data_IF_492523534170
#
_entry.id   IF_492523534170
#
_cell.length_a   1.000
_cell.length_b   1.000
_cell.length_c   1.000
_cell.angle_alpha   90.00
_cell.angle_beta   90.00
_cell.angle_gamma   90.00
#
_symmetry.space_group_name_H-M   'P 1'
#
loop_
_entity.id
_entity.type
_entity.pdbx_description
1 polymer ?
#
# COMPACT_ATOMS: atom_id res chain seq x y z
N UNK A 1 7.84 26.82 -3.92
CA UNK A 1 7.91 26.11 -2.61
C UNK A 1 6.40 25.71 -2.70
N UNK A 2 4.98 26.29 -2.58
CA UNK A 2 3.80 25.55 -2.91
C UNK A 2 4.17 24.45 -3.88
N UNK A 3 4.47 24.31 -4.93
CA UNK A 3 4.58 23.77 -5.94
C UNK A 3 5.34 22.21 -5.52
N UNK A 4 6.29 22.57 -4.93
CA UNK A 4 6.61 20.80 -4.56
C UNK A 4 5.34 19.84 -4.02
N UNK A 5 4.29 20.43 -3.33
CA UNK A 5 3.42 19.59 -2.94
C UNK A 5 2.21 19.49 -3.64
N UNK A 6 1.96 20.78 -4.90
CA UNK A 6 0.92 20.22 -5.28
C UNK A 6 1.56 19.58 -6.83
N UNK A 7 2.66 19.35 -7.04
CA UNK A 7 3.14 18.45 -7.27
C UNK A 7 3.09 17.04 -7.05
N UNK A 8 3.35 16.52 -5.97
CA UNK A 8 3.64 15.28 -5.09
C UNK A 8 1.54 14.86 -5.32
N UNK A 9 1.16 15.83 -5.47
CA UNK A 9 -0.57 15.61 -5.24
C UNK A 9 -1.25 15.24 -6.34
N UNK A 10 -0.58 16.54 -7.55
CA UNK A 10 -0.62 16.02 -9.06
C UNK A 10 -0.42 14.47 -9.26
N UNK A 11 0.90 13.90 -9.23
CA UNK A 11 1.04 12.71 -9.83
C UNK A 11 0.85 11.50 -8.65
N UNK A 12 0.30 11.93 -7.71
CA UNK A 12 -0.14 10.42 -7.12
C UNK A 12 -1.47 10.60 -6.77
N UNK A 13 -2.25 11.24 -7.25
CA UNK A 13 -3.76 11.55 -7.50
C UNK A 13 -4.31 11.26 -6.00
N UNK A 14 -3.76 11.98 -4.71
CA UNK A 14 -3.85 12.52 -3.35
C UNK A 14 -5.03 13.17 -3.58
N UNK A 15 -6.14 13.21 -2.39
CA UNK A 15 -7.25 14.54 -2.02
C UNK A 15 -5.83 15.58 -1.80
N UNK A 16 -5.27 15.42 -0.98
CA UNK A 16 -4.73 16.98 -0.71
C UNK A 16 -3.16 16.36 0.24
N UNK A 17 -2.40 17.88 0.40
CA UNK A 17 -0.86 17.61 1.54
C UNK A 17 -1.39 18.20 2.77
N UNK A 18 -1.38 17.69 3.46
CA UNK A 18 -1.44 17.84 5.05
C UNK A 18 -0.18 18.48 4.97
N UNK A 19 0.79 19.47 4.34
CA UNK A 19 1.89 20.01 4.67
C UNK A 19 1.35 21.28 5.21
N UNK A 20 1.94 22.26 5.62
CA UNK A 20 1.31 23.66 6.23
C UNK A 20 1.77 24.75 5.87
N UNK A 21 2.67 24.81 4.51
CA UNK A 21 3.63 25.26 4.15
C UNK A 21 4.84 26.63 4.67
N UNK A 22 5.39 25.59 5.54
CA UNK A 22 6.26 26.09 6.78
C UNK A 22 7.48 24.87 6.19
N UNK A 23 8.87 25.31 6.19
CA UNK A 23 9.60 24.32 5.95
C UNK A 23 10.96 25.06 7.22
N UNK A 24 11.62 23.80 7.91
CA UNK A 24 12.06 23.87 8.64
C UNK A 24 14.31 22.87 8.46
N UNK A 25 15.15 23.33 8.98
CA UNK A 25 16.24 22.91 9.00
C UNK A 25 16.38 21.87 10.02
N UNK A 26 16.73 20.41 9.67
CA UNK A 26 17.12 19.03 10.39
C UNK A 26 17.64 19.80 11.30
N UNK A 27 18.01 18.85 12.31
CA UNK A 27 18.98 19.15 13.23
C UNK A 27 20.26 18.60 12.91
N UNK A 28 21.66 19.02 13.38
CA UNK A 28 22.98 19.22 12.36
C UNK A 28 23.60 17.05 12.93
N UNK A 29 23.25 16.92 13.76
CA UNK A 29 23.32 15.13 14.80
C UNK A 29 22.42 14.40 14.07
N UNK A 30 21.05 14.74 13.30
CA UNK A 30 20.49 13.65 13.01
C UNK A 30 21.02 13.12 11.34
N UNK A 31 20.99 12.05 11.69
CA UNK A 31 21.95 11.37 10.21
C UNK A 31 20.13 10.87 9.28
N UNK A 32 19.92 12.14 9.09
CA UNK A 32 18.77 12.01 8.34
C UNK A 32 18.70 12.98 7.06
N UNK A 33 18.00 12.85 5.91
CA UNK A 33 18.20 14.42 4.91
C UNK A 33 16.51 14.77 5.08
N UNK A 34 15.43 14.42 5.34
CA UNK A 34 15.04 14.81 5.34
C UNK A 34 13.69 13.94 7.02
N UNK A 35 12.86 15.24 7.05
CA UNK A 35 11.62 14.69 7.82
C UNK A 35 10.27 15.78 8.21
N UNK A 36 9.64 14.55 7.90
CA UNK A 36 7.97 15.62 8.60
C UNK A 36 7.68 15.46 10.13
N UNK A 37 7.52 17.00 10.29
CA UNK A 37 7.07 16.87 11.83
C UNK A 37 5.91 16.55 12.29
N UNK A 38 4.91 16.38 13.57
CA UNK A 38 3.57 16.51 13.10
C UNK A 38 2.76 17.65 13.56
N UNK A 39 3.52 18.70 13.30
CA UNK A 39 2.81 20.12 12.95
C UNK A 39 2.68 20.56 11.25
N UNK A 40 2.66 19.66 10.89
CA UNK A 40 3.32 18.96 9.30
C UNK A 40 4.30 19.71 8.72
N UNK A 41 5.15 20.53 9.20
CA UNK A 41 6.66 21.40 8.60
C UNK A 41 7.21 20.27 8.31
N UNK A 42 8.01 20.34 7.01
CA UNK A 42 9.00 19.32 6.37
C UNK A 42 10.22 20.17 6.47
N UNK A 43 11.08 19.56 7.14
CA UNK A 43 12.44 19.85 7.59
C UNK A 43 13.18 18.88 6.49
N UNK A 44 14.36 19.96 5.87
CA UNK A 44 15.56 19.54 5.20
C UNK A 44 16.98 19.33 5.68
N UNK A 45 17.25 18.83 5.42
CA UNK A 45 19.23 18.79 5.72
C UNK A 45 19.64 19.74 4.79
N UNK A 46 20.62 20.89 4.96
CA UNK A 46 21.10 22.07 4.25
C UNK A 46 21.97 21.23 3.98
N UNK A 47 23.08 20.68 3.88
CA UNK A 47 24.20 20.19 3.07
C UNK A 47 23.84 19.43 2.32
N UNK A 48 22.76 18.51 2.03
CA UNK A 48 21.91 17.09 1.45
C UNK A 48 21.09 17.40 0.49
N UNK A 49 20.58 18.70 0.66
CA UNK A 49 18.99 18.70 0.19
C UNK A 49 19.14 20.50 -0.05
N UNK A 50 18.96 21.45 0.58
CA UNK A 50 18.77 22.49 0.61
C UNK A 50 20.19 23.48 -0.40
N UNK A 51 20.78 22.84 -0.37
CA UNK A 51 22.31 23.62 -0.89
C UNK A 51 22.14 22.78 -2.34
N UNK A 52 22.04 21.27 -2.33
CA UNK A 52 22.10 21.19 -3.71
C UNK A 52 20.99 21.12 -4.81
N UNK A 53 19.89 21.16 -4.27
CA UNK A 53 18.74 22.56 -5.05
C UNK A 53 18.58 23.43 -5.58
N UNK A 54 19.54 24.49 -4.23
CA UNK A 54 19.97 25.69 -4.37
C UNK A 54 21.02 25.86 -5.59
N UNK A 55 21.83 25.54 -5.31
CA UNK A 55 22.91 25.04 -6.96
C UNK A 55 22.49 24.38 -8.14
N UNK A 56 21.39 23.44 -8.13
CA UNK A 56 20.67 23.29 -9.04
C UNK A 56 20.08 24.50 -9.72
N UNK A 57 19.39 25.27 -8.98
CA UNK A 57 18.40 26.64 -9.57
C UNK A 57 19.80 27.83 -9.82
N UNK A 58 20.64 27.96 -9.00
CA UNK A 58 21.66 29.06 -9.53
C UNK A 58 22.47 28.76 -10.53
N UNK A 59 22.76 27.17 -11.13
CA UNK A 59 23.44 26.91 -12.26
C UNK A 59 22.35 26.66 -12.94
N UNK A 60 21.42 27.05 -13.75
CA UNK A 60 20.04 26.29 -14.45
C UNK A 60 19.98 26.78 -15.95
N UNK A 61 20.29 25.67 -16.25
CA UNK A 61 20.47 25.58 -17.81
C UNK A 61 21.56 25.35 -18.32
N UNK A 62 22.59 24.91 -17.46
CA UNK A 62 24.11 24.41 -17.53
C UNK A 62 23.99 23.25 -18.26
N UNK A 63 24.21 22.76 -19.51
CA UNK A 63 24.16 21.48 -20.32
C UNK A 63 25.03 20.47 -19.92
N UNK A 64 25.94 20.84 -19.37
CA UNK A 64 27.14 19.94 -18.99
C UNK A 64 27.72 19.62 -17.86
N UNK A 65 26.65 19.40 -17.20
CA UNK A 65 26.66 19.12 -15.48
C UNK A 65 27.59 18.00 -15.21
N UNK A 66 28.37 17.43 -14.12
CA UNK A 66 28.71 16.37 -14.22
C UNK A 66 28.06 15.29 -13.67
N UNK A 67 28.40 14.12 -13.47
CA UNK A 67 27.64 12.78 -13.40
C UNK A 67 27.27 13.24 -11.94
N UNK A 68 28.21 13.54 -11.54
CA UNK A 68 28.25 13.03 -9.89
C UNK A 68 27.43 14.82 -9.04
N UNK A 69 27.22 15.54 -9.82
CA UNK A 69 26.43 16.69 -9.82
C UNK A 69 24.63 16.30 -9.89
N UNK A 70 24.67 15.85 -11.01
CA UNK A 70 23.31 15.56 -11.21
C UNK A 70 22.58 14.51 -10.41
N UNK A 71 23.66 13.55 -9.87
CA UNK A 71 23.05 12.38 -8.77
C UNK A 71 22.75 13.01 -8.00
N UNK A 72 23.78 14.50 -6.83
CA UNK A 72 23.33 14.84 -6.00
C UNK A 72 22.35 15.55 -5.93
N UNK A 73 21.56 16.51 -7.06
CA UNK A 73 20.19 16.97 -7.25
C UNK A 73 19.14 16.34 -7.04
N UNK A 74 19.59 15.04 -8.04
CA UNK A 74 18.24 13.79 -7.87
C UNK A 74 18.15 13.81 -6.52
N UNK A 75 19.08 13.23 -6.18
CA UNK A 75 19.10 12.58 -4.49
C UNK A 75 18.17 13.51 -3.67
N UNK A 76 18.44 15.00 -4.22
CA UNK A 76 17.72 15.95 -3.06
C UNK A 76 16.24 15.91 -3.38
N UNK A 77 16.33 16.21 -4.87
CA UNK A 77 14.58 15.95 -4.93
C UNK A 77 13.60 14.37 -4.83
N UNK A 78 14.57 14.25 -5.02
CA UNK A 78 14.13 12.33 -4.20
C UNK A 78 13.37 12.59 -2.85
N UNK A 79 13.83 13.08 -2.36
CA UNK A 79 13.96 13.47 -0.71
C UNK A 79 13.03 14.46 -0.64
N UNK A 80 13.23 15.11 -1.33
CA UNK A 80 12.11 16.43 -1.63
C UNK A 80 10.32 15.80 -1.90
N UNK A 81 10.38 14.65 -2.44
CA UNK A 81 9.46 13.96 -2.53
C UNK A 81 8.63 12.69 -1.54
N UNK A 82 10.00 12.45 -0.93
CA UNK A 82 9.80 11.70 0.29
C UNK A 82 9.09 12.24 1.10
N UNK A 83 9.82 13.04 1.07
CA UNK A 83 9.07 14.08 2.76
C UNK A 83 7.75 14.39 2.21
N UNK A 84 7.41 14.62 0.89
CA UNK A 84 6.02 15.64 0.34
C UNK A 84 4.98 13.81 0.43
N UNK A 85 5.39 12.38 0.36
CA UNK A 85 4.83 11.51 0.47
C UNK A 85 3.98 11.06 1.41
N UNK A 86 4.71 11.73 2.90
CA UNK A 86 4.48 11.53 4.12
C UNK A 86 3.34 12.46 4.65
N UNK A 87 3.41 13.56 3.88
CA UNK A 87 1.99 14.07 4.03
C UNK A 87 0.70 14.43 3.36
N UNK A 88 1.22 13.10 2.17
CA UNK A 88 0.01 13.14 1.45
C UNK A 88 -1.19 12.37 1.91
N UNK A 89 -2.30 12.78 1.82
CA UNK A 89 -3.71 12.25 2.76
C UNK A 89 -4.90 12.25 1.77
N UNK A 90 -6.02 11.11 1.93
CA UNK A 90 -7.17 10.93 1.73
C UNK A 90 -8.25 12.15 2.31
N UNK A 91 -9.83 12.26 1.38
CA UNK A 91 -10.80 12.89 2.10
C UNK A 91 -10.69 12.72 3.49
N UNK A 92 -10.52 13.80 4.41
CA UNK A 92 -11.19 13.86 5.68
C UNK A 92 -9.77 13.51 6.57
N UNK A 93 -8.70 13.23 6.02
CA UNK A 93 -7.32 12.99 7.22
C UNK A 93 -6.77 13.77 7.12
N UNK A 94 -5.54 13.88 7.49
CA UNK A 94 -4.20 14.19 7.63
C UNK A 94 -3.09 13.52 8.18
N UNK A 95 -1.95 13.93 8.01
CA UNK A 95 -0.40 13.17 8.82
C UNK A 95 -0.40 13.30 10.01
N UNK A 96 -1.26 14.19 11.12
CA UNK A 96 -1.15 14.51 12.13
C UNK A 96 -2.08 12.84 12.64
N UNK A 97 -3.07 12.86 12.36
CA UNK A 97 -3.91 11.72 12.56
C UNK A 97 -3.17 10.50 12.83
N UNK A 98 -2.28 9.98 11.71
CA UNK A 98 -1.44 8.88 12.15
C UNK A 98 -0.57 8.83 13.47
N UNK A 99 -0.32 10.31 14.12
CA UNK A 99 0.57 10.15 15.07
C UNK A 99 0.91 9.10 16.45
N UNK A 100 -0.27 8.50 16.61
CA UNK A 100 -0.70 7.57 17.45
C UNK A 100 -0.23 6.37 17.33
N UNK A 101 -0.77 5.75 16.27
CA UNK A 101 -0.49 4.57 15.22
C UNK A 101 0.92 4.29 14.90
N UNK A 102 1.65 5.79 14.73
CA UNK A 102 3.09 5.91 13.91
C UNK A 102 3.91 5.28 15.36
N UNK A 103 3.57 5.00 16.39
CA UNK A 103 4.03 4.47 17.78
C UNK A 103 4.31 3.10 17.16
N UNK A 104 3.48 1.95 16.49
CA UNK A 104 3.85 1.06 16.23
C UNK A 104 5.05 0.39 15.17
N UNK A 105 6.03 0.04 15.52
CA UNK A 105 7.18 -0.27 14.69
C UNK A 105 6.76 -0.82 13.21
N UNK A 106 5.32 -2.04 12.98
CA UNK A 106 5.08 -2.32 12.04
C UNK A 106 4.22 -1.22 11.26
N UNK A 107 3.54 -0.01 11.63
CA UNK A 107 3.39 1.06 11.04
C UNK A 107 4.31 1.92 10.35
N UNK A 108 5.27 2.28 11.06
CA UNK A 108 6.49 2.98 10.72
C UNK A 108 7.19 2.19 9.28
N UNK A 109 7.17 1.18 9.56
CA UNK A 109 8.22 0.66 8.89
C UNK A 109 7.35 -0.04 7.45
N UNK A 110 6.01 0.00 7.47
CA UNK A 110 5.42 -0.04 6.31
C UNK A 110 5.27 1.62 5.60
N UNK A 111 5.41 2.35 6.52
CA UNK A 111 5.35 4.06 6.12
C UNK A 111 6.23 4.16 5.57
N UNK A 112 7.79 3.68 5.98
CA UNK A 112 9.00 4.36 5.44
C UNK A 112 9.42 3.17 4.31
N UNK A 113 8.70 2.18 4.49
CA UNK A 113 8.85 1.69 3.15
C UNK A 113 7.68 1.59 2.08
N UNK A 114 6.83 1.79 2.09
CA UNK A 114 6.12 2.87 1.10
C UNK A 114 6.50 3.43 0.71
N UNK A 115 6.90 4.34 1.41
CA UNK A 115 7.32 6.68 1.06
C UNK A 115 8.07 6.60 0.13
N UNK A 116 9.31 5.65 -0.15
CA UNK A 116 10.43 5.15 -0.02
C UNK A 116 10.51 4.80 -1.56
N UNK A 117 9.48 3.49 -1.53
CA UNK A 117 9.23 2.65 -2.47
C UNK A 117 8.41 3.66 -3.93
N UNK A 118 7.44 4.47 -3.25
CA UNK A 118 6.66 5.35 -4.07
C UNK A 118 7.35 6.38 -4.79
N UNK A 119 8.87 7.05 -3.95
CA UNK A 119 8.99 8.23 -4.56
C UNK A 119 10.01 7.97 -5.26
N UNK A 120 10.63 6.68 -4.90
CA UNK A 120 11.58 6.17 -6.18
C UNK A 120 11.36 5.92 -7.20
N UNK A 121 9.79 5.11 -7.55
CA UNK A 121 9.06 5.00 -8.46
C UNK A 121 8.82 5.99 -10.02
N UNK A 122 8.40 6.87 -8.66
CA UNK A 122 7.74 8.29 -9.41
C UNK A 122 8.72 9.62 -9.40
N UNK A 123 10.04 9.54 -9.52
CA UNK A 123 10.88 10.67 -9.11
C UNK A 123 11.08 11.55 -10.94
N UNK A 124 10.39 10.65 -11.62
CA UNK A 124 10.85 10.94 -13.00
C UNK A 124 9.53 11.43 -13.34
N UNK A 125 8.35 11.49 -12.84
CA UNK A 125 7.84 12.06 -12.98
C UNK A 125 7.05 13.27 -12.18
N UNK A 126 8.15 13.41 -11.05
CA UNK A 126 7.75 14.24 -10.10
C UNK A 126 8.72 15.67 -11.23
N UNK A 127 9.77 14.85 -11.41
CA UNK A 127 10.88 16.09 -12.28
C UNK A 127 10.33 16.52 -13.31
N UNK A 128 9.76 15.70 -14.04
CA UNK A 128 8.71 16.55 -15.05
C UNK A 128 7.68 17.19 -14.60
N UNK A 129 6.82 16.85 -13.74
CA UNK A 129 6.06 17.87 -13.79
C UNK A 129 6.38 19.48 -13.21
N UNK A 130 7.46 19.00 -12.42
CA UNK A 130 7.98 20.41 -11.90
C UNK A 130 8.90 21.32 -13.09
N UNK A 131 9.05 20.33 -14.28
CA UNK A 131 10.26 20.93 -15.30
C UNK A 131 11.63 20.91 -14.66
N UNK A 132 11.93 20.32 -14.47
CA UNK A 132 13.18 20.17 -13.80
C UNK A 132 14.23 19.59 -14.38
N UNK A 133 13.86 19.36 -15.16
CA UNK A 133 15.15 18.64 -16.63
C UNK A 133 14.98 19.93 -17.42
N UNK A 134 14.19 20.85 -17.56
CA UNK A 134 14.94 22.15 -18.43
C UNK A 134 15.56 22.89 -17.28
N UNK A 135 15.56 22.72 -16.20
CA UNK A 135 16.99 23.54 -15.37
C UNK A 135 17.89 22.75 -14.79
N UNK A 136 17.99 21.69 -14.99
CA UNK A 136 18.91 20.72 -14.76
C UNK A 136 18.91 19.37 -15.93
N UNK A 137 19.77 19.53 -17.14
CA UNK A 137 19.43 18.87 -18.11
C UNK A 137 20.20 17.49 -17.92
N UNK A 138 19.57 16.20 -17.75
CA UNK A 138 19.66 14.75 -17.83
C UNK A 138 19.72 14.48 -16.17
N UNK A 139 19.17 15.43 -15.60
CA UNK A 139 18.54 14.94 -13.83
C UNK A 139 17.68 13.85 -14.03
N UNK A 140 16.74 13.45 -15.02
CA UNK A 140 15.83 12.01 -14.70
C UNK A 140 16.64 10.90 -15.23
N UNK A 141 17.76 10.77 -15.84
CA UNK A 141 19.11 10.04 -16.01
C UNK A 141 19.84 9.80 -15.19
N UNK A 142 20.02 11.02 -14.26
CA UNK A 142 20.78 10.50 -13.20
C UNK A 142 20.99 9.16 -12.19
N UNK A 143 21.69 8.60 -11.67
CA UNK A 143 21.68 7.70 -11.00
C UNK A 143 20.85 8.25 -9.20
N UNK A 144 20.45 7.59 -8.68
CA UNK A 144 19.40 7.78 -7.28
C UNK A 144 19.53 6.37 -6.44
N UNK A 145 20.19 6.65 -5.71
CA UNK A 145 20.10 5.05 -4.70
C UNK A 145 18.85 5.19 -3.93
N UNK A 146 18.81 3.97 -3.72
CA UNK A 146 16.92 3.68 -2.69
C UNK A 146 18.01 3.54 -1.53
N UNK A 147 17.38 4.79 0.06
CA UNK A 147 17.55 4.76 0.69
C UNK A 147 16.54 3.59 1.64
N UNK A 148 16.41 3.30 3.03
CA UNK A 148 15.84 2.28 3.51
C UNK A 148 15.75 0.60 3.34
N UNK A 149 17.27 0.88 3.35
CA UNK A 149 17.39 -0.65 2.93
C UNK A 149 16.28 -1.69 3.95
N UNK A 150 16.56 -1.22 5.26
CA UNK A 150 15.74 -1.92 6.22
C UNK A 150 13.86 -2.16 6.08
N UNK A 151 13.51 -1.44 5.39
CA UNK A 151 11.96 -1.29 5.15
C UNK A 151 11.31 -1.22 3.29
N UNK A 152 12.26 -0.47 2.48
CA UNK A 152 11.72 -0.84 1.10
C UNK A 152 11.87 -2.01 0.70
N UNK A 153 12.52 -2.58 0.51
CA UNK A 153 12.51 -4.28 -0.02
C UNK A 153 11.32 -4.86 0.74
N UNK A 154 10.42 -5.13 2.08
CA UNK A 154 9.54 -5.41 2.58
C UNK A 154 8.26 -4.31 1.68
N UNK A 155 8.61 -3.40 1.57
CA UNK A 155 7.12 -2.41 1.77
C UNK A 155 7.17 -3.09 -0.36
N UNK A 156 7.73 -3.56 -0.80
CA UNK A 156 8.05 -3.80 -2.64
C UNK A 156 7.88 -5.22 -2.88
N UNK A 157 8.05 -5.88 -1.72
CA UNK A 157 7.52 -7.71 -1.68
C UNK A 157 6.42 -7.60 -1.83
N UNK A 158 5.56 -6.99 -0.16
CA UNK A 158 4.58 -7.14 0.17
C UNK A 158 3.29 -6.81 -0.89
N UNK A 159 3.70 -5.71 -1.57
CA UNK A 159 2.66 -4.79 -2.75
C UNK A 159 2.92 -5.67 -3.81
N UNK A 160 3.91 -5.91 -4.54
CA UNK A 160 4.15 -7.33 -5.40
C UNK A 160 3.31 -8.13 -5.07
N UNK A 161 3.26 -8.95 -3.96
CA UNK A 161 2.38 -9.88 -3.36
C UNK A 161 0.91 -9.84 -3.84
N UNK A 162 0.51 -8.83 -3.20
CA UNK A 162 -0.99 -8.18 -3.34
C UNK A 162 -1.20 -8.08 -4.88
N UNK A 163 -0.46 -6.77 -5.59
CA UNK A 163 -0.39 -6.45 -6.94
C UNK A 163 -1.04 -8.07 -7.90
N UNK A 164 -0.47 -9.45 -7.58
CA UNK A 164 -0.06 -10.60 -8.46
C UNK A 164 -1.54 -10.92 -7.99
N UNK A 165 -2.18 -11.08 -6.86
CA UNK A 165 -3.13 -12.16 -6.25
C UNK A 165 -4.37 -11.28 -7.21
N UNK A 166 -4.21 -10.01 -6.70
CA UNK A 166 -5.45 -8.81 -7.23
C UNK A 166 -5.54 -8.46 -8.45
N UNK A 167 -4.30 -8.73 -9.47
CA UNK A 167 -4.05 -8.19 -10.90
C UNK A 167 -4.00 -6.99 -11.22
N UNK A 168 -4.01 -5.97 -10.07
CA UNK A 168 -3.75 -4.39 -10.36
C UNK A 168 -2.25 -4.20 -10.24
N UNK A 169 -1.44 -5.11 -10.45
CA UNK A 169 0.33 -4.93 -10.05
C UNK A 169 0.99 -4.16 -8.62
N UNK A 170 2.12 -4.16 -8.79
CA UNK A 170 2.49 -4.14 -7.23
C UNK A 170 2.83 -2.46 -7.54
N UNK A 171 2.72 -1.17 -8.26
CA UNK A 171 2.96 -0.33 -8.75
C UNK A 171 1.56 0.39 -7.92
N UNK A 172 0.50 0.32 -8.63
CA UNK A 172 -0.96 0.44 -8.26
C UNK A 172 -1.25 0.09 -6.85
N UNK A 173 -1.02 -0.94 -6.06
CA UNK A 173 -0.89 -1.35 -4.79
C UNK A 173 0.07 -0.55 -4.35
N UNK A 174 1.42 0.37 -4.78
CA UNK A 174 1.85 0.87 -3.50
C UNK A 174 1.63 2.39 -3.82
N UNK A 175 0.71 2.70 -4.74
CA UNK A 175 -0.03 4.20 -5.62
C UNK A 175 -1.06 4.46 -4.22
N UNK A 176 -2.32 3.57 -4.14
CA UNK A 176 -2.76 3.68 -3.60
C UNK A 176 -2.79 3.28 -2.24
N UNK A 177 -2.03 3.07 -1.43
CA UNK A 177 -1.16 3.11 -0.06
C UNK A 177 -0.43 4.65 0.10
N UNK A 178 0.08 5.19 -1.10
CA UNK A 178 0.86 6.46 -0.57
C UNK A 178 -0.01 7.55 -0.23
N UNK A 179 -1.13 7.31 -0.94
CA UNK A 179 -2.03 8.63 -0.80
C UNK A 179 -2.76 8.68 0.87
N UNK A 180 -2.69 7.51 1.52
CA UNK A 180 -3.24 7.62 3.04
C UNK A 180 -2.03 7.91 3.56
N UNK A 181 -2.99 8.02 4.98
CA UNK A 181 -1.98 8.46 6.18
C UNK A 181 -1.44 7.29 6.58
N UNK A 182 -0.29 6.94 7.63
CA UNK A 182 0.65 5.78 7.95
C UNK A 182 -0.77 4.67 8.91
N UNK A 183 -1.54 5.14 9.14
CA UNK A 183 -2.65 4.27 9.89
C UNK A 183 -3.41 3.54 8.98
N UNK A 184 -3.70 4.22 7.93
CA UNK A 184 -4.16 3.43 6.84
C UNK A 184 -4.07 2.60 5.75
N UNK A 185 -2.41 2.61 6.02
CA UNK A 185 -1.89 1.47 5.01
C UNK A 185 -2.05 0.29 4.82
N UNK A 186 -2.20 -0.05 6.39
CA UNK A 186 -2.30 -1.90 6.25
C UNK A 186 -4.13 -2.11 5.77
N UNK A 187 -4.91 -1.15 6.06
CA UNK A 187 -6.48 -1.00 6.04
C UNK A 187 -6.31 -1.02 4.06
N UNK A 188 -5.80 -0.40 3.60
CA UNK A 188 -5.71 -0.46 2.16
C UNK A 188 -5.45 -1.77 1.30
N UNK A 189 -4.05 -2.27 2.09
CA UNK A 189 -3.87 -3.36 1.80
C UNK A 189 -5.25 -4.60 1.79
N UNK A 190 -5.90 -4.94 3.08
CA UNK A 190 -6.67 -5.48 3.70
C UNK A 190 -7.95 -5.60 2.73
N UNK A 191 -8.42 -3.73 2.41
CA UNK A 191 -9.17 -3.89 1.17
C UNK A 191 -9.38 -3.89 -0.24
N UNK A 192 -7.99 -4.18 -0.62
CA UNK A 192 -7.37 -4.54 -1.99
C UNK A 192 -7.59 -5.89 -2.02
N UNK A 193 -6.88 -6.71 -0.88
CA UNK A 193 -7.19 -8.10 -1.34
C UNK A 193 -8.63 -8.67 -0.89
N UNK A 194 -9.58 -8.18 -0.15
CA UNK A 194 -10.85 -8.50 0.32
C UNK A 194 -11.36 -8.12 -0.74
N UNK A 195 -12.08 -7.23 -1.31
CA UNK A 195 -12.48 -6.70 -2.60
C UNK A 195 -12.56 -7.15 -4.00
N UNK A 196 -11.10 -7.76 -4.47
CA UNK A 196 -10.35 -8.89 -5.49
C UNK A 196 -10.86 -10.05 -5.42
N UNK A 197 -10.99 -10.32 -4.15
CA UNK A 197 -11.48 -12.14 -3.70
C UNK A 197 -12.93 -12.17 -4.12
N UNK A 198 -13.38 -13.55 -3.22
CA UNK A 198 -14.80 -14.02 -3.54
C UNK A 198 -15.68 -13.59 -2.02
N UNK A 199 -14.48 -12.77 -1.11
CA UNK A 199 -15.47 -12.69 0.33
C UNK A 199 -16.15 -11.89 0.21
N UNK A 200 -16.43 -10.96 -0.53
CA UNK A 200 -18.02 -9.64 -0.96
C UNK A 200 -18.96 -10.47 -1.38
N UNK A 201 -18.67 -11.82 -1.58
CA UNK A 201 -19.59 -12.56 -2.54
C UNK A 201 -20.07 -13.28 -1.30
N UNK A 202 -19.79 -14.08 -0.32
CA UNK A 202 -19.91 -14.91 0.96
C UNK A 202 -19.82 -13.91 2.23
N UNK A 203 -18.98 -13.23 2.46
CA UNK A 203 -19.64 -12.56 3.73
C UNK A 203 -19.96 -11.69 3.84
N UNK A 204 -21.48 -11.75 4.86
CA UNK A 204 -22.59 -10.67 4.92
C UNK A 204 -22.18 -9.21 5.22
N UNK A 205 -22.54 -8.00 4.82
CA UNK A 205 -22.12 -6.99 4.70
C UNK A 205 -22.02 -6.16 5.49
N UNK A 206 -22.68 -7.31 7.06
CA UNK A 206 -22.47 -6.50 8.48
C UNK A 206 -21.08 -6.99 9.27
N UNK A 207 -20.48 -7.92 8.53
CA UNK A 207 -19.31 -8.93 8.72
C UNK A 207 -17.80 -7.81 8.12
N UNK A 208 -18.34 -7.10 6.89
CA UNK A 208 -17.24 -6.89 6.01
C UNK A 208 -15.74 -6.38 6.83
N UNK A 209 -16.36 -5.31 7.68
CA UNK A 209 -15.55 -4.61 8.87
C UNK A 209 -14.94 -5.78 9.34
N UNK A 210 -15.58 -6.22 10.20
CA UNK A 210 -14.52 -7.58 11.31
C UNK A 210 -13.57 -8.37 10.01
N UNK A 211 -13.87 -8.76 9.18
CA UNK A 211 -13.65 -9.23 8.16
C UNK A 211 -12.04 -8.64 7.66
N UNK A 212 -11.99 -7.43 7.41
CA UNK A 212 -11.45 -6.64 7.11
C UNK A 212 -10.09 -6.20 8.20
N UNK A 213 -10.60 -6.04 9.90
CA UNK A 213 -9.82 -6.09 10.51
C UNK A 213 -9.27 -7.04 10.93
N UNK A 214 -9.62 -8.33 10.41
CA UNK A 214 -8.70 -9.76 10.38
C UNK A 214 -7.50 -9.75 9.74
N UNK A 215 -7.76 -9.25 8.39
CA UNK A 215 -6.86 -9.60 7.44
C UNK A 215 -5.77 -8.14 8.01
N UNK A 216 -6.60 -7.34 8.29
CA UNK A 216 -4.99 -5.86 8.13
C UNK A 216 -4.15 -6.24 9.62
N UNK A 217 -4.90 -7.13 10.86
CA UNK A 217 -4.47 -7.43 12.03
C UNK A 217 -3.35 -8.37 11.40
N UNK A 218 -3.24 -9.39 10.70
CA UNK A 218 -2.91 -10.68 10.69
C UNK A 218 -0.97 -10.08 9.93
N UNK A 219 -1.38 -8.98 9.08
CA UNK A 219 -0.09 -8.58 8.24
C UNK A 219 0.75 -7.56 8.87
N UNK A 220 0.64 -6.92 10.18
CA UNK A 220 1.61 -6.12 11.34
C UNK A 220 2.90 -7.19 11.79
N UNK A 221 2.54 -8.24 11.77
CA UNK A 221 3.75 -9.00 13.00
C UNK A 221 4.93 -8.90 12.15
N UNK A 222 4.93 -9.82 10.47
CA UNK A 222 6.32 -9.75 10.43
C UNK A 222 6.72 -8.50 9.54
N UNK A 223 6.21 -7.40 9.56
CA UNK A 223 6.54 -5.60 9.84
C UNK A 223 7.62 -5.50 11.13
N UNK A 224 7.34 -5.71 12.26
CA UNK A 224 7.63 -5.45 13.56
C UNK A 224 9.62 -4.92 13.78
N UNK A 225 10.00 -6.35 13.43
CA UNK A 225 11.60 -6.76 13.65
C UNK A 225 11.98 -6.02 12.95
N UNK A 226 11.41 -5.61 11.85
CA UNK A 226 12.53 -4.83 10.63
C UNK A 226 13.29 -3.63 10.82
N UNK A 227 12.88 -2.83 11.97
CA UNK A 227 14.23 -1.65 12.70
C UNK A 227 15.36 -2.21 13.45
N UNK A 228 15.39 -3.83 13.75
CA UNK A 228 16.37 -4.31 14.71
C UNK A 228 17.06 -5.08 13.64
N UNK A 229 16.91 -5.52 12.29
CA UNK A 229 17.64 -6.04 11.53
C UNK A 229 18.91 -5.71 11.53
N UNK A 230 19.99 -6.45 11.22
CA UNK A 230 21.53 -6.55 11.56
C UNK A 230 21.45 -5.95 10.21
N UNK A 231 22.05 -4.72 10.35
CA UNK A 231 22.97 -3.24 9.10
C UNK A 231 24.36 -3.62 8.92
N UNK A 232 24.77 -5.03 9.16
CA UNK A 232 26.38 -4.96 9.14
C UNK A 232 26.67 -5.78 7.44
N UNK A 233 25.66 -6.57 7.08
CA UNK A 233 25.49 -6.93 5.46
C UNK A 233 24.19 -6.27 4.80
N UNK A 234 24.40 -5.33 3.79
CA UNK A 234 23.60 -5.12 2.87
C UNK A 234 22.65 -6.00 2.31
N UNK A 235 23.35 -6.86 1.69
CA UNK A 235 22.69 -7.99 0.89
C UNK A 235 21.53 -8.88 2.07
N UNK A 236 22.81 -9.28 3.11
CA UNK A 236 21.68 -10.01 4.04
C UNK A 236 20.35 -8.85 4.63
N UNK A 237 20.21 -7.95 4.79
CA UNK A 237 19.52 -6.66 5.20
C UNK A 237 18.54 -6.99 4.35
N UNK A 238 18.41 -6.51 3.13
CA UNK A 238 17.54 -6.71 2.14
C UNK A 238 16.89 -7.61 1.44
N UNK A 239 17.23 -9.04 1.82
CA UNK A 239 17.18 -10.50 1.50
C UNK A 239 16.02 -10.25 2.88
N UNK A 240 16.65 -10.57 4.33
CA UNK A 240 15.73 -10.35 5.39
C UNK A 240 14.47 -9.29 5.51
N UNK A 241 14.47 -7.91 4.60
CA UNK A 241 13.50 -7.48 5.00
C UNK A 241 12.87 -7.37 3.86
N UNK A 242 12.99 -8.05 2.76
CA UNK A 242 12.19 -8.73 1.49
C UNK A 242 11.12 -9.92 1.73
N UNK A 243 12.07 -11.03 2.77
CA UNK A 243 11.04 -12.01 3.29
C UNK A 243 10.16 -11.71 3.82
N UNK A 244 10.31 -10.05 5.44
CA UNK A 244 9.34 -10.11 6.22
C UNK A 244 7.95 -9.43 5.09
N UNK A 245 8.18 -8.61 4.29
CA UNK A 245 6.92 -8.22 3.60
C UNK A 245 6.27 -9.43 2.97
N UNK A 246 7.00 -10.60 2.08
CA UNK A 246 6.48 -11.88 1.40
C UNK A 246 5.46 -12.25 2.96
N UNK A 247 5.84 -13.06 3.92
CA UNK A 247 5.47 -13.26 5.07
C UNK A 247 4.30 -12.19 5.61
N UNK A 248 4.02 -10.99 5.33
CA UNK A 248 3.15 -10.54 5.69
C UNK A 248 2.24 -10.09 4.72
N UNK A 249 2.29 -10.64 3.71
CA UNK A 249 1.16 -11.01 2.40
C UNK A 249 0.83 -12.63 2.64
N UNK A 250 1.86 -13.45 2.56
CA UNK A 250 1.06 -14.77 2.79
C UNK A 250 0.43 -14.99 4.32
N UNK A 251 0.49 -14.16 5.59
CA UNK A 251 -0.42 -13.59 6.12
C UNK A 251 -1.65 -13.51 5.75
N UNK A 252 -1.76 -12.37 5.45
CA UNK A 252 -3.00 -11.85 4.89
C UNK A 252 -3.73 -12.64 3.89
N UNK A 253 -3.39 -13.54 2.93
CA UNK A 253 -4.00 -14.47 1.81
C UNK A 253 -4.46 -15.73 2.81
N UNK A 254 -3.37 -16.42 3.90
CA UNK A 254 -4.18 -17.05 4.95
C UNK A 254 -5.33 -16.80 5.81
N UNK A 255 -5.25 -15.26 6.42
CA UNK A 255 -6.46 -15.07 7.12
C UNK A 255 -7.74 -14.84 5.86
N UNK A 256 -7.75 -14.77 4.54
CA UNK A 256 -8.58 -14.21 3.27
C UNK A 256 -8.87 -16.01 3.54
N UNK A 257 -8.41 -17.02 3.32
CA UNK A 257 -8.61 -18.00 3.00
C UNK A 257 -9.49 -18.96 4.04
N UNK A 258 -8.92 -18.00 5.73
CA UNK A 258 -9.69 -18.55 7.17
C UNK A 258 -11.12 -18.18 6.69
N UNK A 259 -11.29 -16.90 6.62
CA UNK A 259 -12.53 -16.18 6.02
C UNK A 259 -13.97 -16.83 5.29
N UNK A 260 -13.11 -17.02 4.13
CA UNK A 260 -13.75 -18.02 3.19
C UNK A 260 -14.34 -19.31 3.51
N UNK A 261 -13.34 -20.16 4.81
CA UNK A 261 -13.43 -21.21 4.66
C UNK A 261 -15.05 -21.00 6.23
N UNK A 262 -14.13 -20.17 6.70
CA UNK A 262 -15.42 -20.42 7.99
C UNK A 262 -16.93 -19.67 7.08
N UNK A 263 -17.14 -18.92 6.09
CA UNK A 263 -18.14 -18.35 5.26
C UNK A 263 -19.07 -19.79 4.90
N UNK A 264 -18.25 -20.57 4.00
CA UNK A 264 -18.32 -21.33 2.97
C UNK A 264 -18.55 -22.80 3.60
N UNK A 265 -18.24 -22.98 5.16
CA UNK A 265 -18.98 -24.33 5.19
C UNK A 265 -20.32 -23.99 5.86
N UNK A 266 -20.92 -25.82 5.66
CA UNK A 266 -22.25 -25.68 6.02
C UNK A 266 -22.53 -25.56 7.55
N UNK A 267 -23.23 -24.62 7.65
CA UNK A 267 -23.85 -24.08 9.08
C UNK A 267 -24.04 -25.38 9.81
N UNK A 268 -23.44 -25.43 11.11
CA UNK A 268 -23.95 -26.66 12.07
C UNK A 268 -25.44 -26.53 12.22
N UNK A 269 -26.32 -25.62 12.29
CA UNK A 269 -27.84 -25.99 11.85
C UNK A 269 -28.22 -26.62 11.01
N UNK A 270 -27.73 -26.56 9.31
CA UNK A 270 -28.30 -27.39 8.29
C UNK A 270 -27.70 -28.92 8.50
N UNK A 271 -26.59 -28.94 9.56
CA UNK A 271 -26.23 -30.17 9.95
C UNK A 271 -27.21 -30.81 10.71
N UNK A 272 -27.57 -30.40 11.85
CA UNK A 272 -28.18 -31.33 12.93
C UNK A 272 -29.56 -31.29 11.99
N UNK A 273 -30.23 -30.63 11.29
CA UNK A 273 -31.60 -31.10 10.46
C UNK A 273 -31.21 -31.99 9.49
N UNK A 274 -30.30 -32.07 8.45
CA UNK A 274 -30.34 -33.52 7.79
C UNK A 274 -30.03 -34.79 8.29
N UNK A 275 -29.95 -34.59 10.00
CA UNK A 275 -29.28 -35.86 10.53
C UNK A 275 -30.63 -36.04 11.57
N UNK A 276 -31.55 -35.58 11.46
CA UNK A 276 -33.16 -35.40 12.13
C UNK A 276 -33.48 -36.26 10.85
N UNK A 277 -33.33 -35.53 9.76
CA UNK A 277 -34.08 -36.01 8.32
C UNK A 277 -33.41 -37.49 8.10
N UNK A 278 -32.62 -37.71 8.42
CA UNK A 278 -31.74 -38.94 8.01
C UNK A 278 -32.15 -40.33 9.16
N UNK A 279 -32.47 -39.64 10.34
CA UNK A 279 -32.84 -40.09 11.74
C UNK A 279 -34.26 -40.56 11.41
N UNK A 280 -35.76 -39.85 10.94
CA UNK A 280 -36.57 -40.39 10.90
C UNK A 280 -36.98 -40.91 9.77
N UNK A 281 -36.01 -41.06 8.38
CA UNK A 281 -36.05 -42.01 7.79
C UNK A 281 -35.45 -43.39 8.24
N UNK A 282 -34.62 -43.51 9.43
CA UNK A 282 -34.51 -45.01 8.93
C UNK A 282 -35.12 -45.08 10.76
N UNK A 283 -36.05 -44.59 11.20
CA UNK A 283 -36.98 -44.97 12.65
C UNK A 283 -37.85 -45.14 12.16
N UNK A 284 -38.86 -44.95 10.72
CA UNK A 284 -39.46 -45.77 10.13
C UNK A 284 -39.85 -47.20 9.88
N UNK A 285 -38.47 -47.67 9.57
CA UNK A 285 -38.47 -49.26 9.18
C UNK A 285 -38.31 -49.84 10.44
N UNK A 286 -37.90 -49.86 11.60
CA UNK A 286 -37.55 -50.55 13.11
C UNK A 286 -39.09 -50.16 14.14
N UNK A 287 -39.63 -49.81 13.77
CA UNK A 287 -41.01 -49.85 14.59
C UNK A 287 -42.28 -50.59 14.49
N UNK A 288 -41.82 -52.00 14.35
CA UNK A 288 -42.64 -53.23 14.70
C UNK A 288 -42.51 -54.12 15.17
N UNK A 289 -41.88 -54.13 16.21
CA UNK A 289 -41.24 -55.16 17.70
C UNK A 289 -40.76 -54.15 18.60
N UNK A 290 -41.35 -53.97 19.80
CA UNK A 290 -40.84 -53.70 20.88
C UNK A 290 -41.64 -53.51 21.86
N UNK A 291 -43.11 -53.77 21.74
CA UNK A 291 -44.21 -53.57 22.71
C UNK A 291 -44.20 -54.83 23.91
N UNK A 292 -43.44 -54.64 25.09
CA UNK A 292 -43.19 -55.18 26.32
C UNK A 292 -42.33 -54.58 26.81
N UNK A 293 -42.04 -53.71 28.09
CA UNK A 293 -41.40 -54.02 29.52
C UNK A 293 -41.19 -52.21 29.84
N UNK A 294 -42.25 -52.44 31.04
CA UNK A 294 -41.56 -51.39 31.78
C UNK A 294 -42.22 -50.10 32.23
N UNK A 295 -43.29 -50.34 32.78
CA UNK A 295 -43.97 -48.92 33.78
C UNK A 295 -42.53 -49.01 35.39
N UNK A 296 -41.50 -48.20 35.79
CA UNK A 296 -41.89 -48.09 36.89
C UNK A 296 -41.41 -47.02 37.55
N UNK A 297 -41.83 -45.83 38.41
CA UNK A 297 -41.30 -45.17 39.05
C UNK A 297 -40.31 -43.77 38.43
N UNK A 298 -40.06 -42.58 39.12
CA UNK A 298 -40.25 -41.95 40.42
C UNK A 298 -39.74 -40.65 40.19
N UNK A 299 -41.33 -39.74 40.59
CA UNK A 299 -41.16 -38.26 41.43
C UNK A 299 -39.27 -37.69 41.47
N UNK A 300 -39.17 -36.41 40.65
CA UNK A 300 -37.88 -35.66 41.18
C UNK A 300 -38.72 -34.30 40.75
N UNK A 301 -38.94 -33.13 42.42
CA UNK A 301 -39.18 -31.98 41.43
C UNK A 301 -37.89 -31.14 41.84
N UNK A 302 -37.77 -30.06 41.19
CA UNK A 302 -37.14 -28.76 41.38
C UNK A 302 -36.98 -27.93 40.55
N UNK A 303 -38.00 -26.98 40.53
CA UNK A 303 -37.49 -25.37 40.20
C UNK A 303 -37.02 -24.47 41.15
N UNK A 304 -36.30 -23.07 41.01
CA UNK A 304 -36.23 -22.34 39.82
C UNK A 304 -34.75 -21.53 39.75
N UNK A 305 -34.70 -20.02 39.48
CA UNK A 305 -33.53 -18.99 39.40
C UNK A 305 -32.22 -19.37 38.61
N UNK A 306 -31.92 -18.40 38.48
CA UNK A 306 -32.12 -17.08 37.26
C UNK A 306 -30.23 -16.25 37.32
N UNK A 307 -30.60 -15.15 36.43
CA UNK A 307 -29.50 -13.88 36.11
C UNK A 307 -28.89 -14.79 35.18
N UNK A 308 -27.79 -13.84 34.46
CA UNK A 308 -28.06 -12.19 34.40
C UNK A 308 -27.61 -12.06 33.22
N UNK A 309 -27.96 -10.96 32.28
CA UNK A 309 -27.46 -10.02 30.96
C UNK A 309 -26.60 -9.19 31.86
N UNK A 310 -25.16 -8.97 31.11
CA UNK A 310 -24.50 -7.51 31.02
C UNK A 310 -24.48 -6.87 29.14
N UNK A 311 -24.98 -5.71 29.37
CA UNK A 311 -24.56 -4.46 28.91
C UNK A 311 -24.33 -4.37 27.79
N UNK A 312 -24.94 -4.10 26.32
CA UNK A 312 -24.48 -3.88 25.12
C UNK A 312 -24.34 -2.00 25.35
N UNK A 313 -22.84 -1.54 25.50
CA UNK A 313 -22.03 -0.10 25.94
C UNK A 313 -22.89 0.10 24.41
N UNK A 314 -23.56 1.10 24.02
CA UNK A 314 -23.97 1.73 22.67
C UNK A 314 -22.47 2.63 22.44
N UNK A 315 -21.75 2.34 21.20
CA UNK A 315 -20.61 3.33 21.05
C UNK A 315 -21.81 4.20 19.76
N UNK A 316 -20.55 5.45 19.96
CA UNK A 316 -21.07 6.47 19.09
C UNK A 316 -21.54 6.64 17.62
N UNK A 317 -22.53 6.64 17.00
CA UNK A 317 -22.74 6.14 14.92
C UNK A 317 -22.06 6.93 14.38
N UNK A 318 -21.21 8.14 15.29
CA UNK A 318 -20.84 9.54 14.22
C UNK A 318 -19.37 9.56 13.68
N UNK A 319 -18.91 8.44 13.97
CA UNK A 319 -17.54 7.98 13.39
C UNK A 319 -17.48 7.13 11.44
N UNK A 320 -18.60 6.58 11.67
CA UNK A 320 -18.59 5.02 10.85
C UNK A 320 -19.24 6.79 9.16
N UNK A 321 -19.82 7.70 9.56
CA UNK A 321 -20.55 8.42 8.38
C UNK A 321 -19.22 8.90 7.80
N UNK A 322 -18.31 9.48 7.99
CA UNK A 322 -16.70 9.76 7.95
C UNK A 322 -16.11 8.75 7.04
N UNK A 323 -15.94 7.74 7.37
CA UNK A 323 -15.45 6.86 6.38
C UNK A 323 -15.86 6.22 5.07
N UNK A 324 -17.18 7.05 4.91
CA UNK A 324 -17.89 5.86 3.79
C UNK A 324 -18.07 7.18 2.41
N UNK A 325 -17.51 8.47 2.75
CA UNK A 325 -17.67 9.49 2.14
C UNK A 325 -16.45 9.29 0.86
N UNK A 326 -15.19 9.26 1.11
CA UNK A 326 -14.46 9.13 0.13
C UNK A 326 -13.63 8.09 -0.52
N UNK A 327 -14.73 6.80 -0.32
CA UNK A 327 -14.03 5.79 -1.48
C UNK A 327 -15.61 5.27 -2.16
N UNK A 328 -16.37 6.37 -2.17
CA UNK A 328 -17.54 6.64 -3.35
C UNK A 328 -16.73 6.79 -5.00
N UNK A 329 -15.23 6.01 -5.05
CA UNK A 329 -15.02 6.86 -6.64
C UNK A 329 -16.34 6.60 -7.14
N UNK A 330 -15.93 8.23 -8.44
CA UNK A 330 -16.63 8.07 -9.45
C UNK A 330 -16.45 7.05 -10.91
N UNK A 331 -17.65 6.42 -11.18
CA UNK A 331 -18.14 5.63 -11.83
C UNK A 331 -16.74 5.70 -13.02
N UNK A 332 -16.35 4.56 -13.64
CA UNK A 332 -15.16 4.59 -14.54
C UNK A 332 -15.98 5.32 -15.89
N UNK A 333 -14.42 6.47 -16.08
CA UNK A 333 -14.72 7.18 -16.88
C UNK A 333 -14.87 6.55 -18.74
N UNK A 334 -15.85 6.09 -19.67
CA UNK A 334 -16.34 5.30 -20.24
C UNK A 334 -16.55 6.16 -21.74
N UNK A 335 -14.99 6.30 -21.55
CA UNK A 335 -14.95 7.30 -22.99
C UNK A 335 -13.68 7.21 -23.17
N UNK A 336 -13.09 6.39 -23.78
CA UNK A 336 -11.90 5.76 -24.24
C UNK A 336 -12.43 4.94 -25.77
N UNK A 337 -12.60 5.73 -26.78
CA UNK A 337 -12.54 4.90 -27.66
C UNK A 337 -11.46 4.19 -28.45
N UNK A 338 -11.59 2.95 -28.33
CA UNK A 338 -10.23 1.95 -29.16
C UNK A 338 -10.16 3.19 -30.38
N UNK A 339 -8.68 3.27 -30.49
CA UNK A 339 -8.43 3.47 -31.53
C UNK A 339 -7.93 2.33 -32.49
N UNK A 340 -8.59 2.31 -33.70
CA UNK A 340 -9.02 1.26 -35.04
C UNK A 340 -7.16 0.91 -35.15
N UNK A 341 -7.17 -0.35 -35.64
CA UNK A 341 -5.86 -0.72 -35.91
C UNK A 341 -5.41 -0.29 -37.78
N UNK A 342 -5.54 1.15 -37.94
CA UNK A 342 -5.25 1.91 -39.28
C UNK A 342 -4.12 2.81 -38.28
N UNK A 343 -3.59 3.24 -37.57
CA UNK A 343 -3.02 4.78 -37.20
C UNK A 343 -1.35 3.88 -36.84
N UNK A 344 -1.21 2.51 -37.11
CA UNK A 344 0.23 2.36 -37.09
C UNK A 344 1.13 2.96 -38.08
N UNK A 345 1.26 4.08 -38.27
CA UNK A 345 2.92 4.93 -39.19
C UNK A 345 3.00 3.40 -40.11
N UNK A 346 3.42 3.94 -40.92
CA UNK A 346 4.35 2.96 -41.91
C UNK A 346 5.65 3.45 -42.04
N UNK A 347 6.78 2.61 -41.63
CA UNK A 347 8.28 3.56 -41.90
C UNK A 347 8.43 2.45 -43.35
N UNK A 348 8.42 3.44 -44.41
CA UNK A 348 9.40 2.92 -45.26
C UNK A 348 10.69 3.13 -45.18
N UNK A 349 10.96 2.04 -45.88
CA UNK A 349 12.29 1.67 -46.02
C UNK A 349 12.37 2.34 -47.22
N UNK A 350 13.98 3.06 -47.54
CA UNK A 350 14.34 3.38 -48.91
C UNK A 350 15.34 2.57 -48.72
N UNK A 351 16.31 2.10 -49.37
CA UNK A 351 17.20 1.55 -49.73
C UNK A 351 17.69 2.72 -51.05
N UNK A 352 18.90 3.11 -51.19
CA UNK A 352 19.31 4.46 -51.97
C UNK A 352 20.89 3.75 -51.63
N UNK A 353 21.16 3.15 -53.14
CA UNK A 353 22.96 2.47 -53.42
C UNK A 353 23.45 3.69 -53.95
N UNK A 354 24.87 3.98 -53.91
CA UNK A 354 25.74 4.17 -54.74
C UNK A 354 25.93 5.86 -54.82
N UNK A 355 26.90 6.12 -54.18
CA UNK A 355 28.31 6.90 -55.15
C UNK A 355 29.46 6.75 -54.59
N UNK A 356 30.56 5.98 -55.21
CA UNK A 356 32.28 6.33 -55.09
C UNK A 356 32.50 7.14 -54.63
N UNK A 357 32.94 7.74 -53.56
CA UNK A 357 34.44 8.91 -54.31
C UNK A 357 35.65 8.02 -53.99
N UNK A 358 36.35 8.17 -54.46
CA UNK A 358 37.96 8.16 -54.20
C UNK A 358 39.23 8.55 -53.80
N UNK A 359 39.87 8.39 -52.82
CA UNK A 359 40.63 9.52 -51.85
C UNK A 359 41.70 10.79 -52.65
N UNK A 360 42.75 10.82 -52.40
CA UNK A 360 43.67 10.64 -52.68
C UNK A 360 44.45 10.48 -51.39
N UNK A 361 45.71 9.73 -51.73
CA UNK A 361 47.37 9.44 -50.88
C UNK A 361 47.86 10.63 -50.84
N UNK A 362 48.50 11.22 -49.36
CA UNK A 362 49.80 11.34 -49.76
C UNK A 362 50.28 11.20 -48.66
N UNK A 363 51.81 10.59 -48.79
CA UNK A 363 53.01 10.48 -47.75
C UNK A 363 53.42 12.07 -47.19
N UNK A 364 53.65 11.80 -45.75
CA UNK A 364 55.14 12.59 -45.68
C UNK A 364 55.69 12.54 -44.29
#
# INVERSE_FOLDING_TARGET
MAEQADAAVRISGADHSSWNGHLGVTAPDRKVRGAVTWNNTIEYNDAKVTVPLKEMFDNARVHNQDPETLQSYREAVKTVLHENTHVLAAEGTSHSDAKDAFQNPSVQALEEGVTEVYSYNNLNSYIDDLGLEEIAPGISSAEANRSYKEYAPAAQAFTNGIGRDTGLGGQEVVRRMAVVNAEQKFRVAAETLYDNSDLPGIVPDQEREAALQQIETSMRGPFEPLKDLDKSDDQQLRRASAKAGGLAYDAAVDQVEAIRTQWTAPQHSQRVERQTDRGVQQGAQQSTTNDRAQEQASTGRGSPQSGGDPGQAQRPQELDHAMRAGLSGTAPMSSAKPLGAGEQGSRRSGSQAGQQRQGPERES
#
